data_IF_684199633134
#
_entry.id   IF_684199633134
#
_cell.length_a   1.000
_cell.length_b   1.000
_cell.length_c   1.000
_cell.angle_alpha   90.00
_cell.angle_beta   90.00
_cell.angle_gamma   90.00
#
_symmetry.space_group_name_H-M   'P 1'
#
loop_
_entity.id
_entity.type
_entity.pdbx_description
1 polymer ?
#
# COMPACT_ATOMS: atom_id res chain seq x y z
N UNK A 1 -13.83 5.46 12.67
CA UNK A 1 -12.19 4.70 12.39
C UNK A 1 -11.61 5.38 11.51
N UNK A 2 -10.09 5.69 11.86
CA UNK A 2 -8.92 6.19 10.69
C UNK A 2 -8.49 4.89 10.42
N UNK A 3 -7.47 4.69 9.48
CA UNK A 3 -6.09 3.82 9.01
C UNK A 3 -5.07 5.11 8.19
N UNK A 4 -4.10 5.40 9.02
CA UNK A 4 -2.82 5.76 8.81
C UNK A 4 -2.23 4.52 8.16
N UNK A 5 -1.49 4.96 6.95
CA UNK A 5 -0.04 4.40 6.25
C UNK A 5 0.79 5.06 6.09
N UNK A 6 1.79 4.76 6.72
CA UNK A 6 3.60 5.34 6.60
C UNK A 6 4.20 5.53 5.62
N UNK A 7 5.36 6.14 4.91
CA UNK A 7 5.80 6.22 3.76
C UNK A 7 6.82 4.83 4.04
N UNK A 8 7.23 4.42 5.12
CA UNK A 8 7.99 3.58 5.53
C UNK A 8 7.41 2.00 5.22
N UNK A 9 6.02 1.86 5.09
CA UNK A 9 5.94 0.85 5.01
C UNK A 9 4.96 0.83 3.59
N UNK A 10 5.15 1.76 2.28
CA UNK A 10 4.32 1.90 1.10
C UNK A 10 5.30 1.29 0.30
N UNK A 11 4.39 0.31 -0.46
CA UNK A 11 5.25 0.15 -1.77
C UNK A 11 4.60 0.04 -2.89
N UNK A 12 5.02 -0.13 -4.31
CA UNK A 12 4.68 -0.16 -5.64
C UNK A 12 4.21 -1.40 -5.98
N UNK A 13 4.03 -2.34 -4.97
CA UNK A 13 3.57 -3.61 -5.24
C UNK A 13 1.77 -3.66 -5.36
N UNK A 14 1.27 -3.56 -6.70
CA UNK A 14 0.25 -3.37 -7.10
C UNK A 14 -0.80 -4.53 -7.46
N UNK A 15 -2.29 -5.06 -6.94
CA UNK A 15 -2.85 -6.30 -7.63
C UNK A 15 -4.18 -5.49 -7.44
N UNK A 16 -4.81 -5.93 -9.36
CA UNK A 16 -5.94 -6.16 -9.49
C UNK A 16 -6.81 -7.53 -9.19
N UNK A 17 -7.55 -7.37 -8.16
CA UNK A 17 -8.52 -8.50 -7.28
C UNK A 17 -9.72 -8.47 -7.82
N UNK A 18 -10.49 -9.72 -7.76
CA UNK A 18 -11.93 -9.92 -7.99
C UNK A 18 -13.15 -10.97 -7.27
N UNK A 19 -14.09 -10.45 -6.86
CA UNK A 19 -14.94 -11.17 -5.92
C UNK A 19 -16.01 -11.50 -6.41
N UNK A 20 -16.87 -12.55 -6.80
CA UNK A 20 -17.99 -12.27 -7.32
C UNK A 20 -19.21 -13.23 -5.89
N UNK A 21 -19.96 -12.28 -5.97
CA UNK A 21 -21.24 -12.05 -4.67
C UNK A 21 -22.51 -11.94 -5.32
N UNK A 22 -23.67 -12.84 -5.00
CA UNK A 22 -24.79 -12.62 -5.69
C UNK A 22 -24.76 -12.10 -7.21
N UNK A 23 -23.97 -13.06 -7.87
CA UNK A 23 -23.90 -12.49 -9.59
C UNK A 23 -23.22 -11.51 -9.95
N UNK A 24 -22.75 -10.81 -8.95
CA UNK A 24 -21.94 -9.42 -9.15
C UNK A 24 -20.57 -9.69 -9.45
N UNK A 25 -19.77 -8.89 -9.76
CA UNK A 25 -18.29 -8.97 -9.68
C UNK A 25 -18.05 -7.79 -9.48
N UNK A 26 -17.27 -7.59 -8.20
CA UNK A 26 -16.20 -6.63 -7.80
C UNK A 26 -15.05 -6.70 -8.24
N UNK A 27 -14.63 -5.49 -8.58
CA UNK A 27 -12.95 -5.10 -8.86
C UNK A 27 -12.43 -4.20 -7.32
N UNK A 28 -11.62 -5.00 -6.94
CA UNK A 28 -10.59 -4.34 -5.52
C UNK A 28 -9.61 -4.12 -5.93
N UNK A 29 -8.31 -2.87 -5.73
CA UNK A 29 -7.34 -2.69 -5.41
C UNK A 29 -6.80 -2.90 -4.46
N UNK A 30 -5.91 -3.90 -4.58
CA UNK A 30 -4.97 -4.04 -3.58
C UNK A 30 -3.48 -3.33 -3.70
N UNK A 31 -3.00 -3.25 -2.12
CA UNK A 31 -1.83 -2.09 -2.21
C UNK A 31 -1.18 -3.28 -0.98
N UNK A 32 -0.32 -3.96 -1.50
CA UNK A 32 0.89 -4.37 -0.64
C UNK A 32 1.60 -3.76 0.51
N UNK A 33 1.74 -4.26 1.84
CA UNK A 33 2.64 -3.14 2.43
C UNK A 33 3.79 -3.96 2.95
N UNK A 34 5.07 -3.08 3.50
CA UNK A 34 6.06 -3.86 4.13
C UNK A 34 6.12 -3.51 5.27
N UNK A 35 6.75 -4.88 6.33
CA UNK A 35 6.82 -4.49 7.38
C UNK A 35 8.40 -3.54 7.88
N UNK A 36 8.32 -2.21 8.13
CA UNK A 36 9.27 -1.36 8.86
C UNK A 36 10.11 -1.93 9.99
N UNK A 37 11.43 -2.72 10.11
CA UNK A 37 12.10 -3.09 11.27
C UNK A 37 13.60 -2.75 11.60
N UNK A 38 13.67 -2.38 12.85
CA UNK A 38 15.29 -1.90 13.15
C UNK A 38 15.71 -3.03 13.61
N UNK A 39 16.80 -3.64 12.83
CA UNK A 39 17.93 -4.67 12.94
C UNK A 39 19.53 -4.07 13.62
N UNK A 40 19.65 -5.03 14.63
CA UNK A 40 21.14 -4.10 15.26
C UNK A 40 22.00 -5.43 14.08
N UNK A 41 22.95 -4.81 13.75
CA UNK A 41 24.48 -4.89 12.68
C UNK A 41 25.02 -6.08 13.48
N UNK A 42 25.93 -6.59 13.23
CA UNK A 42 27.23 -7.25 13.92
C UNK A 42 28.22 -6.50 14.38
N UNK A 43 28.13 -5.45 13.32
CA UNK A 43 28.92 -4.08 14.07
C UNK A 43 28.61 -3.55 15.46
N UNK A 44 27.20 -3.58 16.08
CA UNK A 44 26.68 -2.72 16.77
C UNK A 44 25.29 -1.53 16.01
N UNK A 45 26.20 -1.49 14.67
CA UNK A 45 24.92 -0.60 14.10
C UNK A 45 23.34 -0.56 14.04
N UNK A 46 22.53 0.53 13.76
CA UNK A 46 21.22 0.24 13.81
C UNK A 46 20.83 0.41 12.81
N UNK A 47 20.19 -0.02 12.02
CA UNK A 47 19.81 0.22 10.30
C UNK A 47 17.70 -0.49 10.42
N UNK A 48 17.43 0.52 10.24
CA UNK A 48 16.13 0.43 9.53
C UNK A 48 16.48 -0.37 8.45
N UNK A 49 15.32 -1.13 7.66
CA UNK A 49 15.04 -2.34 6.89
C UNK A 49 13.66 -2.30 6.81
N UNK A 50 13.14 -2.34 5.24
CA UNK A 50 11.97 -2.85 5.42
C UNK A 50 11.90 -3.74 3.93
N UNK A 51 10.51 -4.69 4.54
CA UNK A 51 10.85 -5.88 3.25
C UNK A 51 9.26 -6.55 3.71
N UNK A 52 8.87 -7.49 2.37
CA UNK A 52 7.53 -8.69 3.05
C UNK A 52 7.38 -8.92 4.16
N UNK A 53 6.54 -9.51 4.86
CA UNK A 53 6.43 -10.10 6.34
C UNK A 53 6.50 -11.17 5.35
N UNK A 54 7.06 -12.18 6.24
CA UNK A 54 7.28 -13.85 6.16
C UNK A 54 7.85 -14.49 7.18
N UNK A 55 6.60 -15.55 7.14
CA UNK A 55 7.17 -16.44 8.11
C UNK A 55 8.27 -17.75 7.72
N UNK A 56 7.96 -18.15 6.64
CA UNK A 56 8.80 -18.72 6.28
C UNK A 56 9.55 -18.70 4.97
N UNK A 57 10.84 -19.51 4.34
CA UNK A 57 11.45 -19.06 3.34
C UNK A 57 10.24 -19.15 2.10
N UNK A 58 10.17 -18.32 0.76
CA UNK A 58 8.72 -18.10 -0.25
C UNK A 58 7.77 -17.74 0.75
N UNK A 59 7.28 -17.67 1.55
CA UNK A 59 6.66 -17.02 2.33
C UNK A 59 5.83 -15.36 1.84
N UNK A 60 4.26 -14.71 1.40
CA UNK A 60 4.59 -13.62 1.53
C UNK A 60 2.88 -12.61 1.76
N UNK A 61 3.29 -13.20 3.28
CA UNK A 61 1.94 -12.80 4.30
C UNK A 61 2.03 -11.26 4.42
N UNK A 62 2.98 -10.68 3.86
CA UNK A 62 2.71 -9.06 3.65
C UNK A 62 0.99 -8.12 3.99
N UNK A 63 1.03 -7.47 4.57
CA UNK A 63 -0.42 -7.03 5.00
C UNK A 63 -0.77 -6.18 3.69
N UNK A 64 -2.06 -6.15 3.23
CA UNK A 64 -2.47 -5.26 2.41
C UNK A 64 -3.72 -4.84 2.87
N UNK A 65 -4.07 -3.34 2.36
CA UNK A 65 -4.99 -3.16 1.93
C UNK A 65 -5.99 -3.38 0.86
N UNK A 66 -6.63 -3.53 0.63
CA UNK A 66 -7.47 -4.04 -0.61
C UNK A 66 -9.27 -2.67 -0.46
N UNK A 67 -8.83 -1.89 -1.55
CA UNK A 67 -10.48 -0.45 -2.02
C UNK A 67 -11.28 -1.23 -2.78
N UNK A 68 -12.32 -1.89 -1.80
CA UNK A 68 -13.50 -2.47 -3.08
C UNK A 68 -14.17 -1.23 -3.45
N UNK A 69 -14.45 -0.57 -5.21
CA UNK A 69 -15.39 0.23 -5.14
C UNK A 69 -15.59 0.21 -6.60
N UNK A 70 -16.13 -1.40 -7.35
CA UNK A 70 -16.67 -1.51 -8.33
C UNK A 70 -15.76 -0.72 -9.23
N UNK A 71 -16.79 0.12 -10.13
CA UNK A 71 -16.28 0.84 -11.26
C UNK A 71 -16.20 2.32 -10.80
N UNK A 72 -16.68 2.98 -9.92
CA UNK A 72 -16.30 3.98 -9.16
C UNK A 72 -14.93 4.51 -8.49
N UNK A 73 -14.48 3.30 -7.49
CA UNK A 73 -13.28 3.25 -7.48
C UNK A 73 -11.61 4.26 -8.69
N UNK A 74 -11.98 4.05 -9.72
CA UNK A 74 -11.25 5.01 -10.95
C UNK A 74 -11.73 6.46 -10.34
N UNK A 75 -12.94 6.60 -10.51
CA UNK A 75 -13.22 8.35 -10.05
C UNK A 75 -12.31 8.45 -9.09
N UNK A 76 -12.35 7.99 -7.80
CA UNK A 76 -11.85 8.32 -6.53
C UNK A 76 -10.39 8.37 -6.37
N UNK A 77 -9.85 7.51 -7.00
CA UNK A 77 -8.51 7.62 -7.25
C UNK A 77 -7.47 8.45 -8.18
N UNK A 78 -8.52 9.15 -8.88
CA UNK A 78 -8.40 9.87 -9.76
C UNK A 78 -8.25 11.20 -9.16
N UNK A 79 -9.40 11.46 -8.33
CA UNK A 79 -9.37 12.97 -7.36
C UNK A 79 -8.01 13.06 -6.21
N UNK A 80 -8.08 12.08 -5.78
CA UNK A 80 -6.98 12.03 -4.55
C UNK A 80 -5.68 12.56 -5.60
N UNK A 81 -5.17 11.89 -6.59
CA UNK A 81 -3.97 12.23 -7.35
C UNK A 81 -4.27 13.65 -7.48
N UNK A 82 -5.64 14.21 -8.01
CA UNK A 82 -5.40 15.48 -8.88
C UNK A 82 -5.47 16.26 -7.59
N UNK A 83 -5.45 16.39 -6.10
CA UNK A 83 -5.72 16.94 -4.69
C UNK A 83 -3.79 16.94 -4.18
N UNK A 84 -3.20 15.95 -4.57
CA UNK A 84 -2.07 15.40 -4.44
C UNK A 84 -1.21 16.42 -5.39
N UNK A 85 -1.50 16.45 -6.35
CA UNK A 85 -0.58 17.59 -7.64
C UNK A 85 -0.61 18.92 -7.14
N UNK A 86 -1.88 18.71 -7.27
CA UNK A 86 -2.48 20.58 -7.08
C UNK A 86 -2.05 20.77 -5.49
N UNK A 87 -1.51 19.99 -4.49
CA UNK A 87 -0.37 20.43 -3.04
C UNK A 87 0.39 20.55 -3.88
N UNK A 88 1.61 19.80 -4.37
CA UNK A 88 2.75 19.75 -4.41
C UNK A 88 3.18 21.29 -5.65
N UNK A 89 2.37 21.24 -6.78
CA UNK A 89 2.65 22.06 -7.78
C UNK A 89 2.60 23.98 -6.92
N UNK A 90 1.63 23.73 -5.68
CA UNK A 90 1.56 24.81 -4.79
C UNK A 90 2.69 25.38 -4.09
N UNK A 91 3.17 24.17 -3.22
CA UNK A 91 4.38 23.79 -2.40
C UNK A 91 5.58 23.68 -3.13
N UNK A 92 5.67 23.53 -4.28
CA UNK A 92 7.23 23.84 -4.81
C UNK A 92 8.01 22.06 -4.65
N UNK A 93 7.04 21.64 -4.17
CA UNK A 93 7.47 19.90 -3.72
C UNK A 93 7.52 19.12 -5.11
N UNK A 94 8.16 18.28 -5.24
CA UNK A 94 7.96 17.64 -6.60
C UNK A 94 6.74 16.31 -6.33
#
# INVERSE_FOLDING_TARGET
MRINLYAEEMTERVEIISKRIDSQTFTGLRLYLELPVTVKGPDGTVQQIRGPFMHKPDDDDSSAITFWGKRDLRKVLKKMLAALDEHYARTGQP
#
